data_IF_816814585802
#
_entry.id   IF_816814585802
#
_cell.length_a   1.000
_cell.length_b   1.000
_cell.length_c   1.000
_cell.angle_alpha   90.00
_cell.angle_beta   90.00
_cell.angle_gamma   90.00
#
_symmetry.space_group_name_H-M   'P 1'
#
loop_
_entity.id
_entity.type
_entity.pdbx_description
1 polymer ?
#
# COMPACT_ATOMS: atom_id res chain seq x y z
N UNK A 1 -5.19 14.45 1.79
CA UNK A 1 -5.37 12.97 1.48
C UNK A 1 -5.50 12.14 2.43
N UNK A 2 -6.73 11.94 2.90
CA UNK A 2 -7.15 10.70 4.22
C UNK A 2 -6.74 9.82 4.09
N UNK A 3 -5.84 8.83 4.80
CA UNK A 3 -5.45 7.42 4.56
C UNK A 3 -6.68 6.67 4.98
N UNK A 4 -7.19 5.30 4.46
CA UNK A 4 -8.42 4.74 4.98
C UNK A 4 -8.06 4.88 6.44
N UNK A 5 -9.28 4.50 7.19
CA UNK A 5 -9.18 4.22 9.10
C UNK A 5 -8.20 2.88 8.71
N UNK A 6 -8.33 2.12 8.38
CA UNK A 6 -7.44 1.13 8.46
C UNK A 6 -5.99 1.11 8.03
N UNK A 7 -5.78 1.68 7.21
CA UNK A 7 -4.09 2.26 7.15
C UNK A 7 -3.49 3.26 7.86
N UNK A 8 -2.09 2.60 8.37
CA UNK A 8 -1.65 3.67 9.84
C UNK A 8 0.18 3.96 8.78
N UNK A 9 0.48 5.35 8.57
CA UNK A 9 1.20 5.59 8.04
C UNK A 9 2.32 5.98 8.81
N UNK A 10 3.67 5.18 9.66
CA UNK A 10 4.22 6.31 10.37
C UNK A 10 5.43 7.06 9.59
N UNK A 11 5.66 8.47 9.78
CA UNK A 11 6.43 8.98 8.89
C UNK A 11 8.05 9.02 9.88
N UNK A 12 8.14 8.48 10.86
CA UNK A 12 9.48 8.30 11.90
C UNK A 12 10.47 7.38 10.61
N UNK A 13 9.70 6.25 10.29
CA UNK A 13 10.34 4.98 9.49
C UNK A 13 9.99 4.67 7.99
N UNK A 14 8.82 5.57 7.76
CA UNK A 14 8.23 5.85 6.44
C UNK A 14 7.73 4.43 6.21
N UNK A 15 7.04 3.59 7.28
CA UNK A 15 6.06 2.40 6.86
C UNK A 15 4.68 2.63 7.31
N UNK A 16 4.00 2.15 6.17
CA UNK A 16 2.49 1.55 5.78
C UNK A 16 2.17 0.60 5.88
N UNK A 17 1.51 0.32 7.21
CA UNK A 17 0.51 -0.54 7.50
C UNK A 17 -1.13 -0.60 7.44
N UNK A 18 -1.10 -1.80 7.77
CA UNK A 18 -2.74 -2.47 7.30
C UNK A 18 -3.64 -3.06 8.64
N UNK A 19 -4.37 -2.43 8.78
CA UNK A 19 -5.36 -3.42 9.96
C UNK A 19 -6.84 -4.01 9.13
N UNK A 20 -6.49 -5.56 8.96
CA UNK A 20 -7.66 -5.72 8.07
C UNK A 20 -9.33 -5.90 9.17
N UNK A 21 -10.14 -5.73 8.74
CA UNK A 21 -11.61 -5.48 9.94
C UNK A 21 -12.28 -5.59 8.72
N UNK A 22 -13.96 -6.28 9.74
CA UNK A 22 -14.91 -6.35 9.14
C UNK A 22 -15.78 -5.18 8.31
N UNK A 23 -15.98 -5.50 7.13
CA UNK A 23 -16.66 -4.40 6.39
C UNK A 23 -15.48 -3.26 5.92
N UNK A 24 -14.32 -3.54 6.28
CA UNK A 24 -13.56 -2.63 4.92
C UNK A 24 -12.95 -3.24 3.73
N UNK A 25 -12.25 -2.77 2.89
CA UNK A 25 -11.78 -3.29 1.71
C UNK A 25 -10.93 -4.36 1.95
N UNK A 26 -10.32 -4.20 3.11
CA UNK A 26 -9.52 -5.88 3.00
C UNK A 26 -9.85 -5.98 4.61
N UNK A 27 -10.85 -7.44 4.21
CA UNK A 27 -11.45 -7.60 5.45
C UNK A 27 -10.18 -8.97 6.25
N UNK A 28 -9.71 -9.50 5.89
CA UNK A 28 -8.51 -10.41 5.91
C UNK A 28 -7.81 -10.67 5.59
N UNK A 29 -5.94 -11.24 5.50
CA UNK A 29 -5.25 -11.48 4.90
C UNK A 29 -5.45 -12.95 4.89
N UNK A 30 -5.01 -13.24 3.62
CA UNK A 30 -5.53 -14.57 2.49
C UNK A 30 -3.74 -14.85 2.08
N UNK A 31 -3.71 -16.06 2.11
CA UNK A 31 -2.53 -16.90 1.74
C UNK A 31 -2.71 -17.21 0.40
N UNK A 32 -1.30 -17.20 -0.42
CA UNK A 32 -0.85 -17.47 -1.70
C UNK A 32 -0.25 -16.43 -1.52
N UNK A 33 0.07 -16.25 -3.72
CA UNK A 33 0.57 -14.59 -4.52
C UNK A 33 -0.23 -13.89 -4.10
N UNK A 34 0.65 -12.64 -3.42
CA UNK A 34 -0.06 -11.51 -3.56
C UNK A 34 0.83 -10.25 -4.25
N UNK A 35 0.59 -9.49 -4.88
CA UNK A 35 1.00 -8.66 -6.20
C UNK A 35 0.98 -7.08 -5.02
N UNK A 36 1.90 -6.32 -4.87
CA UNK A 36 2.03 -5.02 -4.32
C UNK A 36 2.15 -4.19 -5.79
N UNK A 37 1.73 -3.09 -5.68
CA UNK A 37 2.11 -2.13 -6.87
C UNK A 37 2.51 -0.42 -6.38
N UNK A 38 3.19 -0.03 -6.52
CA UNK A 38 3.43 1.41 -6.09
C UNK A 38 3.69 2.28 -7.23
N UNK A 39 3.09 3.42 -7.33
CA UNK A 39 3.43 4.65 -8.34
C UNK A 39 3.55 5.61 -7.34
N UNK A 40 5.15 6.16 -7.93
CA UNK A 40 5.97 7.01 -6.91
C UNK A 40 6.33 8.17 -8.23
N UNK A 41 5.79 9.43 -8.26
CA UNK A 41 6.48 10.50 -8.78
C UNK A 41 7.08 11.54 -7.57
N UNK A 42 7.78 12.56 -8.19
CA UNK A 42 8.22 13.54 -7.65
C UNK A 42 7.11 14.92 -7.86
N UNK A 43 6.61 15.89 -6.69
CA UNK A 43 5.91 16.57 -6.69
C UNK A 43 5.92 17.55 -7.85
N UNK A 44 7.17 18.11 -7.87
CA UNK A 44 7.62 19.32 -9.31
C UNK A 44 7.23 18.90 -10.39
N UNK A 45 7.26 17.07 -10.44
CA UNK A 45 7.45 16.65 -11.76
C UNK A 45 5.65 16.29 -12.43
N UNK A 46 4.90 15.96 -11.12
CA UNK A 46 3.88 15.75 -11.48
C UNK A 46 3.54 14.30 -11.61
N UNK A 47 2.19 14.11 -11.68
CA UNK A 47 1.93 12.61 -12.08
C UNK A 47 2.14 11.60 -13.03
N UNK A 48 1.96 12.66 -14.29
CA UNK A 48 2.43 11.86 -15.37
C UNK A 48 3.67 11.27 -15.44
N UNK A 49 4.61 11.76 -14.80
CA UNK A 49 6.29 11.61 -14.69
C UNK A 49 6.37 10.25 -13.45
N UNK A 50 4.90 9.31 -13.19
CA UNK A 50 5.41 8.45 -12.34
C UNK A 50 6.07 7.43 -12.74
N UNK A 51 6.90 6.40 -11.66
CA UNK A 51 7.61 5.02 -11.67
C UNK A 51 6.76 4.25 -11.21
N UNK A 52 6.61 3.30 -11.62
CA UNK A 52 5.88 2.14 -10.92
C UNK A 52 6.81 1.01 -10.41
N UNK A 53 6.74 0.35 -8.93
CA UNK A 53 7.51 -0.74 -8.68
C UNK A 53 6.43 -1.70 -8.24
N UNK A 54 6.58 -3.06 -8.52
CA UNK A 54 5.76 -4.10 -8.21
C UNK A 54 6.16 -5.15 -7.62
N UNK A 55 6.04 -5.61 -6.50
CA UNK A 55 6.78 -6.82 -5.71
C UNK A 55 5.74 -7.74 -5.87
N UNK A 56 6.13 -9.11 -5.60
CA UNK A 56 5.09 -10.18 -5.39
C UNK A 56 5.87 -11.15 -4.54
N UNK A 57 5.10 -11.41 -3.38
CA UNK A 57 5.34 -12.35 -2.28
C UNK A 57 4.16 -13.31 -2.19
N UNK A 58 4.86 -15.00 -1.89
CA UNK A 58 3.95 -15.69 -1.29
C UNK A 58 3.79 -16.28 0.18
N UNK A 59 2.52 -16.35 0.46
CA UNK A 59 2.43 -16.54 1.99
C UNK A 59 2.10 -17.82 2.01
N UNK A 60 2.48 -18.71 2.50
CA UNK A 60 2.55 -19.48 3.28
C UNK A 60 1.30 -20.09 4.65
#
# INVERSE_FOLDING_TARGET
MELPATAVFDPGNNVLSFQPQPGAVIESFTQGEHTATVRYWKILDGEAKYRTFVWRFLTD
#
